data_IF_128961204097
#
_entry.id   IF_128961204097
#
_cell.length_a   1.000
_cell.length_b   1.000
_cell.length_c   1.000
_cell.angle_alpha   90.00
_cell.angle_beta   90.00
_cell.angle_gamma   90.00
#
_symmetry.space_group_name_H-M   'P 1'
#
loop_
_entity.id
_entity.type
_entity.pdbx_description
1 polymer ?
#
# COMPACT_ATOMS: atom_id res chain seq x y z
N UNK A 1 -15.86 -36.50 25.58
CA UNK A 1 -14.56 -36.32 25.83
C UNK A 1 -13.65 -36.06 24.17
N UNK A 2 -13.48 -34.59 24.00
CA UNK A 2 -12.98 -34.30 22.43
C UNK A 2 -11.69 -34.13 22.38
N UNK A 3 -10.78 -35.53 22.77
CA UNK A 3 -9.39 -35.18 22.78
C UNK A 3 -8.85 -35.27 21.12
N UNK A 4 -8.23 -34.00 21.20
CA UNK A 4 -7.09 -33.64 20.10
C UNK A 4 -7.80 -33.33 18.08
N UNK A 5 -8.30 -32.42 17.79
CA UNK A 5 -7.94 -32.37 16.63
C UNK A 5 -6.24 -32.45 16.38
N UNK A 6 -5.75 -33.78 15.43
CA UNK A 6 -4.42 -34.22 15.50
C UNK A 6 -3.33 -33.18 15.55
N UNK A 7 -2.50 -33.47 16.39
CA UNK A 7 -1.36 -32.77 16.53
C UNK A 7 -1.01 -32.09 14.79
N UNK A 8 -0.98 -33.34 13.87
CA UNK A 8 -0.28 -33.15 12.54
C UNK A 8 -1.34 -32.22 12.05
N UNK A 9 -2.81 -32.06 12.43
CA UNK A 9 -3.95 -31.03 11.46
C UNK A 9 -3.29 -29.87 11.99
N UNK A 10 -2.92 -29.62 12.95
CA UNK A 10 -2.79 -28.26 13.92
C UNK A 10 -1.42 -27.69 13.25
N UNK A 11 -0.48 -28.72 13.23
CA UNK A 11 1.00 -28.39 12.50
C UNK A 11 0.71 -27.88 11.02
N UNK A 12 0.01 -28.55 10.59
CA UNK A 12 -0.71 -28.72 8.91
C UNK A 12 -1.01 -27.53 8.56
N UNK A 13 -2.08 -26.71 9.57
CA UNK A 13 -2.79 -25.68 9.33
C UNK A 13 -1.73 -24.12 9.38
N UNK A 14 -0.54 -24.56 10.64
CA UNK A 14 0.13 -23.64 11.02
C UNK A 14 1.11 -23.18 9.59
N UNK A 15 1.59 -24.67 9.03
CA UNK A 15 2.30 -24.17 7.97
C UNK A 15 1.73 -24.02 6.60
N UNK A 16 0.30 -24.30 6.43
CA UNK A 16 -0.46 -23.51 5.63
C UNK A 16 -0.31 -22.32 5.71
N UNK A 17 -0.89 -21.56 6.79
CA UNK A 17 -0.88 -20.09 7.48
C UNK A 17 0.41 -19.41 6.94
N UNK A 18 1.50 -19.92 7.78
CA UNK A 18 3.11 -19.32 7.23
C UNK A 18 2.98 -19.06 5.68
N UNK A 19 2.64 -20.20 5.23
CA UNK A 19 2.88 -20.15 3.09
C UNK A 19 2.08 -19.71 2.94
N UNK A 20 0.94 -18.83 2.84
CA UNK A 20 -0.28 -18.50 2.54
C UNK A 20 -1.25 -19.30 1.78
N UNK A 21 -0.91 -20.19 1.81
CA UNK A 21 -1.81 -21.58 1.57
C UNK A 21 -2.83 -21.35 2.15
N UNK A 22 -4.63 -20.96 1.65
CA UNK A 22 -5.99 -20.71 2.20
C UNK A 22 -6.60 -19.07 2.71
N UNK A 23 -5.77 -18.43 2.33
CA UNK A 23 -6.06 -16.80 2.74
C UNK A 23 -7.12 -16.67 1.52
N UNK A 24 -8.62 -17.08 2.99
CA UNK A 24 -10.19 -16.44 2.34
C UNK A 24 -10.20 -14.85 2.83
N UNK A 25 -10.33 -13.97 2.29
CA UNK A 25 -10.31 -12.21 2.43
C UNK A 25 -11.15 -12.27 3.77
N UNK A 26 -10.39 -11.07 4.77
CA UNK A 26 -10.78 -10.74 6.16
C UNK A 26 -12.32 -10.61 6.01
N UNK A 27 -13.24 -11.28 6.69
CA UNK A 27 -14.13 -10.74 6.93
C UNK A 27 -14.49 -9.51 8.12
N UNK A 28 -15.07 -8.44 7.84
CA UNK A 28 -15.00 -7.19 8.52
C UNK A 28 -15.44 -7.11 10.18
N UNK A 29 -14.40 -7.89 10.76
CA UNK A 29 -14.67 -7.71 12.14
C UNK A 29 -14.16 -6.79 13.49
N UNK A 30 -14.50 -5.71 13.69
CA UNK A 30 -14.30 -4.40 14.39
C UNK A 30 -13.73 -5.38 15.97
N UNK A 31 -12.34 -4.88 15.38
CA UNK A 31 -11.96 -5.70 17.29
C UNK A 31 -10.49 -5.09 16.54
N UNK A 32 -9.55 -4.53 17.65
CA UNK A 32 -8.11 -3.79 17.81
C UNK A 32 -7.25 -5.59 17.40
N UNK A 33 -7.50 -6.77 17.08
CA UNK A 33 -6.66 -7.64 17.02
C UNK A 33 -6.44 -8.03 15.62
N UNK A 34 -5.21 -8.67 14.73
CA UNK A 34 -5.09 -8.60 13.97
C UNK A 34 -5.82 -10.25 13.52
N UNK A 35 -6.06 -10.37 12.52
CA UNK A 35 -6.52 -11.56 12.82
C UNK A 35 -5.50 -12.45 12.55
N UNK A 36 -5.15 -13.86 12.90
CA UNK A 36 -4.26 -14.86 13.21
C UNK A 36 -3.50 -15.13 11.85
N UNK A 37 -4.28 -15.18 10.81
CA UNK A 37 -3.83 -15.27 9.70
C UNK A 37 -2.99 -14.44 8.82
N UNK A 38 -3.72 -13.49 9.02
CA UNK A 38 -2.79 -11.77 8.64
C UNK A 38 -1.57 -12.05 8.93
N UNK A 39 -1.29 -12.13 10.85
CA UNK A 39 -0.32 -11.97 11.53
C UNK A 39 1.19 -12.93 11.04
N UNK A 40 0.65 -14.41 10.73
CA UNK A 40 1.26 -15.35 10.96
C UNK A 40 1.69 -15.75 9.21
N UNK A 41 1.11 -14.89 8.32
CA UNK A 41 1.50 -14.61 7.13
C UNK A 41 3.50 -14.41 7.26
N UNK A 42 3.38 -15.18 6.08
CA UNK A 42 5.00 -14.50 5.50
C UNK A 42 5.47 -13.48 5.67
N UNK A 43 5.03 -12.35 4.81
CA UNK A 43 4.94 -10.82 4.97
C UNK A 43 4.60 -10.28 6.76
N UNK A 44 3.83 -11.12 7.09
CA UNK A 44 3.41 -10.49 8.61
C UNK A 44 4.78 -10.60 10.02
N UNK A 45 5.04 -11.85 9.69
CA UNK A 45 6.34 -12.35 10.47
C UNK A 45 7.21 -11.54 10.05
N UNK A 46 7.56 -11.28 8.60
CA UNK A 46 8.95 -10.78 8.49
C UNK A 46 8.82 -9.06 9.10
N UNK A 47 7.61 -8.46 9.19
CA UNK A 47 7.37 -7.32 9.26
C UNK A 47 7.79 -7.03 11.00
N UNK A 48 7.13 -8.39 11.31
CA UNK A 48 7.24 -8.97 13.10
C UNK A 48 8.72 -8.40 13.46
N UNK A 49 9.19 -9.08 12.77
CA UNK A 49 10.81 -9.69 13.08
C UNK A 49 11.76 -8.26 12.81
N UNK A 50 11.63 -7.82 11.89
CA UNK A 50 12.01 -6.48 11.43
C UNK A 50 12.04 -4.91 12.58
N UNK A 51 10.50 -4.92 12.81
CA UNK A 51 9.84 -4.15 13.93
C UNK A 51 11.04 -4.57 15.38
N UNK A 52 10.56 -5.23 15.67
CA UNK A 52 11.22 -6.36 16.95
C UNK A 52 13.13 -6.22 16.95
N UNK A 53 13.54 -5.84 15.61
CA UNK A 53 15.17 -5.78 15.84
C UNK A 53 15.10 -4.24 15.65
N UNK A 54 14.71 -3.86 15.30
CA UNK A 54 14.45 -2.46 15.14
C UNK A 54 14.55 -1.56 16.69
N UNK A 55 13.31 -2.04 17.40
CA UNK A 55 13.21 -1.54 18.67
C UNK A 55 14.42 -2.14 19.57
N UNK A 56 15.13 -3.48 19.54
CA UNK A 56 16.01 -3.95 20.22
C UNK A 56 17.35 -3.32 19.53
N UNK A 57 17.60 -3.20 18.69
CA UNK A 57 18.77 -2.40 17.76
C UNK A 57 18.96 -0.90 19.05
N UNK A 58 17.82 -0.12 19.49
CA UNK A 58 18.31 1.28 19.92
C UNK A 58 18.78 0.64 21.22
N UNK A 59 20.11 1.88 21.35
CA UNK A 59 21.34 1.59 22.38
C UNK A 59 20.84 1.71 23.77
N UNK A 60 19.17 2.47 24.14
CA UNK A 60 18.80 2.73 25.64
C UNK A 60 18.38 1.28 25.41
N UNK A 61 18.41 0.00 24.86
CA UNK A 61 17.87 -1.40 25.58
C UNK A 61 19.06 -2.04 25.00
N UNK A 62 19.73 -1.81 23.57
CA UNK A 62 20.73 -3.21 23.49
C UNK A 62 22.07 -2.77 24.26
N UNK A 63 22.22 -1.77 25.41
CA UNK A 63 23.46 -1.55 25.98
C UNK A 63 23.13 -2.71 27.65
N UNK A 64 21.35 -2.10 27.74
CA UNK A 64 21.29 -2.48 29.22
C UNK A 64 20.86 -4.02 29.61
N UNK A 65 20.60 -4.70 28.64
CA UNK A 65 20.41 -7.05 28.67
C UNK A 65 20.93 -7.20 27.54
N UNK A 66 21.84 -8.19 28.31
CA UNK A 66 22.57 -8.74 27.52
C UNK A 66 21.92 -9.86 26.05
N UNK A 67 21.09 -10.66 26.53
CA UNK A 67 19.90 -11.02 25.79
C UNK A 67 19.98 -10.21 24.33
N UNK A 68 19.28 -9.15 24.07
CA UNK A 68 19.06 -8.41 23.73
C UNK A 68 20.37 -7.62 22.59
N UNK A 69 21.09 -7.69 22.95
CA UNK A 69 22.47 -7.50 22.69
C UNK A 69 22.94 -8.94 21.73
N UNK A 70 22.64 -9.85 22.35
CA UNK A 70 23.01 -11.22 21.61
C UNK A 70 22.20 -11.66 20.60
N UNK A 71 20.87 -11.26 20.10
CA UNK A 71 19.83 -11.36 19.61
C UNK A 71 20.23 -10.04 18.40
N UNK A 72 20.41 -9.46 18.89
CA UNK A 72 21.03 -8.20 17.74
C UNK A 72 21.96 -8.72 17.10
N UNK A 73 23.25 -9.10 17.77
CA UNK A 73 24.05 -9.25 16.92
C UNK A 73 24.09 -10.94 15.95
N UNK A 74 23.43 -11.73 16.85
CA UNK A 74 23.02 -12.85 16.27
C UNK A 74 21.91 -12.40 14.47
N UNK A 75 20.94 -12.13 14.81
CA UNK A 75 20.36 -11.14 13.46
C UNK A 75 20.67 -10.26 12.87
N UNK A 76 21.30 -9.49 12.60
CA UNK A 76 22.03 -8.58 11.93
C UNK A 76 22.31 -8.75 10.77
N UNK A 77 23.15 -10.18 10.15
CA UNK A 77 22.83 -10.55 8.96
C UNK A 77 21.62 -11.01 8.20
N UNK A 78 20.86 -11.78 8.76
CA UNK A 78 19.53 -11.94 8.37
C UNK A 78 19.07 -10.72 8.06
N UNK A 79 18.91 -10.14 8.77
CA UNK A 79 17.99 -8.57 8.96
C UNK A 79 18.80 -7.65 7.82
N UNK A 80 19.97 -8.01 7.47
CA UNK A 80 21.00 -7.34 6.57
C UNK A 80 19.92 -8.06 5.03
N UNK A 81 20.35 -8.80 5.19
CA UNK A 81 20.15 -9.72 3.54
C UNK A 81 18.39 -9.80 3.16
N UNK A 82 17.35 -10.12 4.12
CA UNK A 82 16.49 -10.07 4.32
C UNK A 82 15.68 -8.56 4.00
N UNK A 83 16.25 -7.36 4.40
CA UNK A 83 15.99 -5.98 4.01
C UNK A 83 16.78 -5.82 2.77
N UNK A 84 17.60 -6.52 2.15
CA UNK A 84 18.05 -5.87 0.52
C UNK A 84 17.57 -7.33 -0.56
N UNK A 85 16.61 -8.00 -0.32
CA UNK A 85 16.02 -9.04 -1.01
C UNK A 85 14.42 -8.19 -0.88
N UNK A 86 14.10 -7.87 -0.24
CA UNK A 86 12.41 -7.33 -0.03
C UNK A 86 12.69 -6.06 -0.88
N UNK A 87 11.61 -5.34 -1.47
CA UNK A 87 11.38 -4.23 -2.30
C UNK A 87 11.76 -3.16 -1.13
N UNK A 88 12.63 -2.08 -1.58
CA UNK A 88 13.04 -0.96 -0.62
C UNK A 88 13.25 0.20 -1.64
N UNK A 89 13.81 1.47 -1.20
CA UNK A 89 13.39 2.60 -1.94
C UNK A 89 15.13 2.35 -2.96
N UNK A 90 16.11 1.79 -2.71
CA UNK A 90 17.06 1.77 -3.41
C UNK A 90 16.91 0.98 -4.50
N UNK A 91 15.71 0.46 -4.79
CA UNK A 91 15.43 -0.63 -6.32
C UNK A 91 15.03 0.39 -7.03
N UNK A 92 14.97 2.14 -6.68
CA UNK A 92 14.06 3.05 -7.98
C UNK A 92 14.88 4.03 -7.88
N UNK A 93 15.35 4.68 -9.07
CA UNK A 93 15.64 5.98 -9.17
C UNK A 93 14.68 7.21 -9.31
N UNK A 94 14.83 7.58 -8.06
CA UNK A 94 13.44 9.16 -8.35
C UNK A 94 13.68 10.20 -8.95
N UNK A 95 13.25 10.48 -9.86
CA UNK A 95 13.24 11.75 -10.58
C UNK A 95 12.44 12.65 -9.89
N UNK A 96 11.05 13.22 -11.33
CA UNK A 96 10.76 14.41 -10.75
C UNK A 96 9.50 14.23 -9.42
N UNK A 97 9.34 15.34 -8.30
CA UNK A 97 8.25 15.73 -7.90
C UNK A 97 6.85 15.93 -9.17
N UNK A 98 5.95 15.09 -8.53
CA UNK A 98 5.06 15.15 -9.40
C UNK A 98 3.66 15.42 -8.65
N UNK A 99 3.51 15.19 -7.18
CA UNK A 99 2.49 15.76 -6.62
C UNK A 99 2.68 16.03 -5.06
N UNK A 100 2.14 17.07 -4.23
CA UNK A 100 2.31 16.93 -2.64
C UNK A 100 0.88 17.57 -2.31
N UNK A 101 0.64 16.53 -1.41
CA UNK A 101 -0.38 16.38 -0.95
C UNK A 101 -0.47 16.11 0.74
N UNK A 102 -1.17 16.76 1.75
CA UNK A 102 -1.63 16.41 2.95
C UNK A 102 -0.55 15.23 3.33
N UNK A 103 -0.48 14.17 3.19
CA UNK A 103 -0.28 13.04 3.60
C UNK A 103 1.69 12.31 3.38
N UNK A 104 1.75 13.57 2.09
CA UNK A 104 3.20 13.23 1.76
C UNK A 104 3.40 13.96 -0.33
N UNK A 105 4.49 12.98 -0.27
CA UNK A 105 5.28 13.62 -1.78
C UNK A 105 4.81 12.53 -2.31
N UNK A 106 4.71 12.82 -3.71
CA UNK A 106 4.55 11.98 -5.07
C UNK A 106 5.64 12.19 -5.83
N UNK A 107 6.32 10.93 -6.25
CA UNK A 107 7.85 11.33 -6.90
C UNK A 107 7.61 10.69 -8.52
N UNK A 108 7.44 10.98 -9.35
CA UNK A 108 7.78 9.94 -10.39
C UNK A 108 9.13 8.82 -10.38
N UNK A 109 9.40 7.95 -10.37
CA UNK A 109 10.58 6.77 -10.27
C UNK A 109 10.42 6.41 -11.56
N UNK A 110 11.69 5.26 -11.50
CA UNK A 110 11.95 4.06 -12.79
C UNK A 110 12.83 3.13 -11.52
N UNK A 111 12.13 2.17 -12.12
CA UNK A 111 12.49 0.66 -11.51
C UNK A 111 14.36 0.50 -12.66
N UNK A 112 14.64 0.24 -11.16
CA UNK A 112 16.30 0.38 -11.58
C UNK A 112 16.63 -0.92 -12.66
N UNK A 113 15.96 -1.71 -12.09
CA UNK A 113 15.94 -3.42 -13.07
C UNK A 113 15.30 -3.57 -14.13
N UNK A 114 13.40 -3.11 -14.11
CA UNK A 114 13.36 -3.23 -15.36
C UNK A 114 13.32 -2.01 -16.43
N UNK A 115 13.44 -0.54 -15.77
CA UNK A 115 13.47 0.71 -16.22
C UNK A 115 11.75 1.34 -16.74
N UNK A 116 10.94 0.52 -15.91
CA UNK A 116 9.60 0.70 -15.56
C UNK A 116 9.43 1.66 -15.18
N UNK A 117 8.48 2.79 -15.27
CA UNK A 117 7.88 4.17 -14.88
C UNK A 117 7.25 3.82 -14.08
N UNK A 118 6.89 4.32 -12.99
CA UNK A 118 5.87 4.34 -11.76
C UNK A 118 5.87 5.75 -11.08
N UNK A 119 4.86 5.70 -10.41
CA UNK A 119 4.24 6.88 -9.26
C UNK A 119 4.71 6.37 -8.05
N UNK A 120 5.38 7.01 -7.26
CA UNK A 120 5.85 6.44 -5.85
C UNK A 120 5.14 7.51 -4.65
N UNK A 121 4.02 7.52 -4.38
CA UNK A 121 3.76 8.08 -2.94
C UNK A 121 4.55 7.66 -1.82
N UNK A 122 5.20 8.57 -1.17
CA UNK A 122 6.45 8.54 0.42
C UNK A 122 4.93 9.22 1.20
N UNK A 123 5.16 8.46 2.33
CA UNK A 123 4.19 9.33 3.27
C UNK A 123 4.98 8.78 4.89
N UNK A 124 5.11 9.74 5.93
CA UNK A 124 5.77 9.96 7.03
C UNK A 124 4.85 9.26 7.77
N UNK A 125 5.14 7.92 8.76
CA UNK A 125 4.47 6.75 9.58
C UNK A 125 4.03 8.08 10.50
N UNK A 126 4.76 8.90 11.11
CA UNK A 126 4.17 9.76 12.13
C UNK A 126 3.07 10.68 11.85
N UNK A 127 2.52 10.63 10.60
CA UNK A 127 1.34 11.41 10.47
C UNK A 127 -0.08 11.05 9.73
N UNK A 128 0.68 9.27 9.21
CA UNK A 128 -0.74 8.47 8.64
C UNK A 128 -1.47 7.27 10.18
N UNK A 129 -2.19 7.79 10.38
CA UNK A 129 -2.98 6.06 10.20
C UNK A 129 -3.02 4.78 9.86
N UNK A 130 -2.99 3.97 10.68
CA UNK A 130 -2.94 2.55 9.82
C UNK A 130 -3.64 1.83 9.24
N UNK A 131 -5.11 2.68 9.85
CA UNK A 131 -6.59 2.19 9.15
C UNK A 131 -6.37 3.02 7.51
N UNK A 132 -6.47 4.80 7.45
CA UNK A 132 -5.97 5.01 6.30
C UNK A 132 -5.05 3.89 5.30
N UNK A 133 -4.27 4.00 5.96
CA UNK A 133 -2.79 2.99 4.97
C UNK A 133 -3.66 1.97 4.22
N UNK A 134 -4.56 1.13 5.15
CA UNK A 134 -5.00 -0.17 5.02
C UNK A 134 -5.91 -0.25 3.82
N UNK A 135 -6.70 1.03 4.17
CA UNK A 135 -8.00 1.46 2.76
C UNK A 135 -6.84 1.42 1.94
N UNK A 136 -6.58 2.63 1.59
CA UNK A 136 -6.11 3.46 0.58
C UNK A 136 -5.24 2.20 -0.15
N UNK A 137 -4.67 1.35 0.56
CA UNK A 137 -3.13 -0.26 -0.11
C UNK A 137 -4.54 -1.14 -1.09
N UNK A 138 -5.72 -1.74 0.37
CA UNK A 138 -6.47 -2.41 -0.26
C UNK A 138 -7.66 -2.45 -1.38
N UNK A 139 -8.24 -1.11 -1.58
CA UNK A 139 -8.54 -0.04 -2.56
C UNK A 139 -7.78 -0.58 -4.07
N UNK A 140 -6.51 0.10 -4.06
CA UNK A 140 -5.13 -0.10 -5.14
C UNK A 140 -4.60 -1.62 -5.23
N UNK A 141 -4.88 -2.48 -4.27
CA UNK A 141 -4.29 -3.77 -4.53
C UNK A 141 -5.60 -4.41 -5.25
N UNK A 142 -6.37 -4.19 -4.76
CA UNK A 142 -8.24 -5.13 -5.03
C UNK A 142 -7.38 -4.77 -6.93
N UNK A 143 -8.09 -6.46 -7.83
CA UNK A 143 -8.24 -6.39 -9.15
C UNK A 143 -7.66 -5.40 -9.84
N UNK A 144 -6.63 -5.28 -11.02
CA UNK A 144 -5.99 -4.72 -12.46
C UNK A 144 -7.95 -3.93 -12.38
N UNK A 145 -8.07 -2.39 -12.40
CA UNK A 145 -9.30 -1.85 -12.52
C UNK A 145 -8.68 -0.92 -13.47
N UNK A 146 -9.89 -1.11 -14.95
CA UNK A 146 -9.27 0.26 -15.63
C UNK A 146 -9.84 1.66 -15.16
N UNK A 147 -10.33 1.46 -14.27
CA UNK A 147 -10.83 2.55 -13.41
C UNK A 147 -10.11 2.98 -12.58
N UNK A 148 -9.65 2.57 -11.35
CA UNK A 148 -9.25 2.84 -10.20
C UNK A 148 -7.01 2.58 -10.11
N UNK A 149 -6.65 3.91 -10.13
CA UNK A 149 -4.99 3.60 -9.90
C UNK A 149 -4.48 2.32 -9.21
N UNK A 150 -3.76 1.72 -10.20
CA UNK A 150 -3.49 0.00 -8.96
C UNK A 150 -1.97 0.38 -8.80
N UNK A 151 -1.89 -0.67 -7.52
CA UNK A 151 -0.67 -0.44 -6.77
C UNK A 151 -0.20 -1.49 -7.28
N UNK A 152 1.30 -1.15 -7.52
CA UNK A 152 2.70 -2.46 -8.28
C UNK A 152 3.32 -3.12 -6.54
N UNK A 153 3.52 -1.95 -6.23
CA UNK A 153 3.97 -2.46 -4.54
C UNK A 153 3.91 -1.72 -3.55
N UNK A 154 4.17 -2.49 -2.28
CA UNK A 154 3.91 -1.50 -1.19
C UNK A 154 4.63 -1.60 -0.66
N UNK A 155 5.78 -1.33 0.33
CA UNK A 155 6.82 -1.57 0.96
C UNK A 155 7.21 -0.15 2.23
N UNK A 156 7.79 -0.51 3.31
CA UNK A 156 8.07 0.70 4.53
C UNK A 156 9.50 0.52 4.99
N UNK A 157 10.17 1.52 5.35
CA UNK A 157 10.99 1.32 6.15
C UNK A 157 11.28 2.21 7.70
N UNK A 158 12.44 2.65 8.24
CA UNK A 158 12.33 3.06 9.62
C UNK A 158 11.17 4.06 9.67
N UNK A 159 11.19 5.23 8.66
CA UNK A 159 10.64 6.46 8.93
C UNK A 159 9.03 6.41 8.03
N UNK A 160 9.14 6.27 6.92
CA UNK A 160 8.30 6.17 5.90
C UNK A 160 7.37 5.13 5.47
N UNK A 161 6.16 4.94 4.70
CA UNK A 161 5.52 4.06 3.66
C UNK A 161 5.40 4.47 2.30
N UNK A 162 5.87 3.28 1.47
CA UNK A 162 5.86 3.96 -0.02
C UNK A 162 5.04 2.89 -0.54
N UNK A 163 4.04 3.63 -1.64
CA UNK A 163 3.00 3.20 -2.53
C UNK A 163 3.76 3.48 -3.61
N UNK A 164 4.02 2.18 -4.25
CA UNK A 164 4.61 2.49 -6.04
C UNK A 164 3.38 2.13 -7.01
N UNK A 165 2.75 3.13 -7.58
CA UNK A 165 1.72 2.87 -8.60
C UNK A 165 1.82 3.30 -9.77
N UNK A 166 0.87 2.88 -10.56
CA UNK A 166 1.14 3.23 -12.18
C UNK A 166 1.27 4.53 -11.96
N UNK A 167 2.01 4.81 -13.28
CA UNK A 167 2.15 6.65 -13.80
C UNK A 167 1.73 6.89 -14.80
N UNK A 168 0.44 7.39 -14.12
CA UNK A 168 -0.40 8.29 -14.96
C UNK A 168 0.04 9.49 -15.94
N UNK A 169 0.50 9.48 -17.38
CA UNK A 169 1.03 10.13 -17.75
C UNK A 169 0.14 11.73 -18.49
N UNK A 170 -1.02 12.05 -18.18
CA UNK A 170 -1.97 12.72 -18.84
C UNK A 170 -1.86 13.76 -17.84
N UNK A 171 -1.88 13.29 -16.48
CA UNK A 171 -1.93 14.41 -15.42
C UNK A 171 -3.13 14.35 -14.73
N UNK A 172 -3.41 15.58 -13.46
CA UNK A 172 -4.48 15.59 -13.35
C UNK A 172 -5.66 16.14 -14.33
N UNK A 173 -6.91 16.04 -13.99
CA UNK A 173 -8.20 17.08 -14.69
C UNK A 173 -8.02 18.48 -13.94
N UNK A 174 -7.85 18.50 -13.38
CA UNK A 174 -7.63 20.19 -13.14
C UNK A 174 -6.59 20.97 -13.91
N UNK A 175 -5.49 20.47 -14.35
CA UNK A 175 -4.51 20.71 -14.89
C UNK A 175 -5.09 20.76 -16.87
N UNK A 176 -5.92 19.51 -17.13
CA UNK A 176 -6.17 19.52 -18.73
C UNK A 176 -7.75 20.91 -18.06
N UNK A 177 -8.52 20.45 -17.27
CA UNK A 177 -9.38 22.05 -17.35
C UNK A 177 -8.63 23.47 -17.59
N UNK A 178 -7.28 23.65 -16.77
CA UNK A 178 -6.70 24.70 -16.84
C UNK A 178 -6.42 25.05 -18.00
N UNK A 179 -5.83 24.26 -18.71
CA UNK A 179 -4.98 24.37 -20.42
C UNK A 179 -5.91 24.40 -21.11
N UNK A 180 -7.06 23.72 -21.15
CA UNK A 180 -8.17 23.72 -22.31
C UNK A 180 -9.51 25.23 -21.67
N UNK A 181 -9.64 25.41 -20.90
CA UNK A 181 -10.50 26.25 -20.56
C UNK A 181 -12.16 25.52 -20.09
N UNK A 182 -13.00 26.21 -20.19
CA UNK A 182 -14.24 26.20 -20.09
C UNK A 182 -14.46 24.26 -21.17
N UNK A 183 -14.63 22.93 -20.57
CA UNK A 183 -15.03 22.47 -21.00
C UNK A 183 -16.32 22.29 -22.15
N UNK A 184 -16.44 21.89 -23.30
CA UNK A 184 -17.85 22.20 -23.71
C UNK A 184 -18.44 20.62 -23.41
N UNK A 185 -19.90 20.76 -23.85
CA UNK A 185 -20.92 19.92 -23.26
C UNK A 185 -20.53 18.58 -23.42
N UNK A 186 -20.19 18.18 -24.56
CA UNK A 186 -19.61 16.89 -25.19
C UNK A 186 -18.20 16.08 -24.51
N UNK A 187 -17.07 17.03 -23.93
CA UNK A 187 -16.05 16.88 -23.60
C UNK A 187 -16.85 16.30 -21.96
N UNK A 188 -17.42 17.55 -21.78
CA UNK A 188 -17.74 17.53 -20.17
C UNK A 188 -18.77 15.99 -19.76
N UNK A 189 -19.18 15.68 -20.81
CA UNK A 189 -20.44 14.85 -20.87
C UNK A 189 -19.39 13.17 -20.64
N UNK A 190 -18.70 13.03 -21.67
CA UNK A 190 -17.39 12.22 -21.39
C UNK A 190 -16.45 11.71 -20.29
N UNK A 191 -16.02 12.76 -19.82
CA UNK A 191 -15.36 12.66 -18.46
C UNK A 191 -16.07 12.94 -17.13
N UNK A 192 -17.55 13.11 -16.95
CA UNK A 192 -18.97 12.78 -16.12
C UNK A 192 -19.40 11.59 -15.97
N UNK A 193 -19.27 10.25 -18.11
CA UNK A 193 -19.58 9.60 -17.78
C UNK A 193 -18.73 8.31 -17.06
N UNK A 194 -17.57 8.76 -17.43
CA UNK A 194 -16.04 7.71 -16.90
C UNK A 194 -16.06 8.03 -15.66
N UNK A 195 -16.20 9.41 -14.87
CA UNK A 195 -16.34 9.39 -13.87
C UNK A 195 -17.33 8.86 -12.80
N UNK A 196 -18.54 8.73 -13.10
CA UNK A 196 -19.59 7.73 -12.91
C UNK A 196 -19.12 6.36 -12.97
N UNK A 197 -18.57 5.89 -14.12
CA UNK A 197 -17.93 4.45 -13.84
C UNK A 197 -17.22 3.90 -12.70
N UNK A 198 -16.14 4.75 -12.24
CA UNK A 198 -14.81 4.84 -11.81
C UNK A 198 -15.40 5.07 -10.61
N UNK A 199 -16.41 5.93 -10.01
CA UNK A 199 -17.38 5.90 -8.64
C UNK A 199 -17.97 4.81 -8.44
N UNK A 200 -18.70 4.48 -9.56
CA UNK A 200 -19.65 2.79 -9.61
C UNK A 200 -18.19 2.25 -9.00
N UNK A 201 -17.37 1.60 -9.63
CA UNK A 201 -16.26 0.54 -9.51
C UNK A 201 -15.63 0.52 -8.00
N UNK A 202 -15.26 2.04 -7.39
CA UNK A 202 -15.26 2.20 -5.76
C UNK A 202 -16.23 1.22 -4.94
N UNK A 203 -17.33 2.12 -5.22
CA UNK A 203 -18.47 1.72 -4.55
C UNK A 203 -19.07 0.07 -4.56
N UNK A 204 -18.93 -0.20 -5.60
CA UNK A 204 -19.22 -1.82 -5.97
C UNK A 204 -17.97 -2.88 -5.19
N UNK A 205 -16.45 -2.35 -4.77
CA UNK A 205 -16.03 -3.13 -3.71
C UNK A 205 -15.67 -2.47 -2.55
N UNK A 206 -17.05 -1.94 -2.13
CA UNK A 206 -17.60 -1.20 -0.81
C UNK A 206 -16.86 -0.25 0.25
N UNK A 207 -16.16 0.71 -0.97
CA UNK A 207 -15.85 2.29 -0.66
C UNK A 207 -16.26 3.84 -0.84
N UNK A 208 -16.23 4.24 -0.06
CA UNK A 208 -16.71 5.53 -0.95
C UNK A 208 -15.26 7.04 -0.17
N UNK A 209 -15.20 7.68 -1.49
CA UNK A 209 -13.93 8.59 -1.57
C UNK A 209 -13.67 9.55 -0.61
N UNK A 210 -15.02 9.94 -0.46
CA UNK A 210 -14.84 11.27 0.26
C UNK A 210 -14.43 12.39 -0.09
N UNK A 211 -13.55 12.44 -0.96
CA UNK A 211 -12.86 13.87 -1.26
C UNK A 211 -12.69 13.68 -3.42
N UNK A 212 -13.42 13.91 -3.88
CA UNK A 212 -13.88 14.04 -5.12
C UNK A 212 -13.75 15.20 -5.51
N UNK A 213 -12.69 15.80 -6.45
CA UNK A 213 -12.06 16.91 -6.92
C UNK A 213 -11.42 16.36 -8.13
N UNK A 214 -11.30 17.55 -9.45
CA UNK A 214 -10.30 17.39 -10.34
C UNK A 214 -8.92 17.12 -10.45
N UNK A 215 -8.55 17.38 -9.14
CA UNK A 215 -7.28 16.75 -8.41
C UNK A 215 -7.14 15.42 -8.60
N UNK A 216 -7.53 14.67 -8.12
CA UNK A 216 -8.15 13.34 -7.75
C UNK A 216 -8.78 12.23 -8.55
N UNK A 217 -8.42 12.74 -10.05
CA UNK A 217 -9.01 12.30 -11.17
C UNK A 217 -7.96 12.93 -12.13
N UNK A 218 -7.07 11.94 -12.72
CA UNK A 218 -6.10 11.47 -13.18
C UNK A 218 -6.33 10.80 -14.65
N UNK A 219 -5.84 10.92 -15.52
CA UNK A 219 -5.45 10.78 -16.94
C UNK A 219 -4.43 9.95 -17.78
N UNK A 220 -5.02 8.86 -18.36
CA UNK A 220 -3.77 7.87 -18.47
C UNK A 220 -3.59 8.53 -20.02
N UNK A 221 -2.46 7.76 -20.79
CA UNK A 221 -1.42 7.76 -21.77
C UNK A 221 -2.95 8.12 -23.29
N UNK A 222 -3.81 7.60 -23.09
CA UNK A 222 -5.11 8.13 -24.07
C UNK A 222 -6.20 9.12 -23.96
N UNK A 223 -5.91 9.49 -22.79
CA UNK A 223 -7.01 10.64 -22.13
C UNK A 223 -7.95 10.09 -21.35
N UNK A 224 -7.91 9.13 -21.24
CA UNK A 224 -8.79 8.42 -20.03
C UNK A 224 -8.78 8.19 -18.67
N UNK A 225 -9.83 8.61 -18.05
CA UNK A 225 -9.87 8.64 -16.15
C UNK A 225 -9.48 7.56 -15.47
N UNK A 226 -8.84 8.05 -14.74
CA UNK A 226 -8.73 7.14 -13.44
C UNK A 226 -8.79 7.64 -12.27
N UNK A 227 -9.61 6.96 -11.12
CA UNK A 227 -9.54 7.65 -9.69
C UNK A 227 -8.11 7.48 -8.94
N UNK A 228 -7.85 8.44 -8.45
CA UNK A 228 -6.21 8.21 -7.73
C UNK A 228 -6.32 8.65 -6.21
N UNK A 229 -6.00 8.97 -4.83
CA UNK A 229 -5.62 9.55 -3.96
C UNK A 229 -6.95 8.63 -2.63
N UNK A 230 -6.87 7.39 -2.58
CA UNK A 230 -7.99 7.29 -1.38
C UNK A 230 -7.59 7.47 -0.06
N UNK A 231 -6.58 8.30 0.06
CA UNK A 231 -6.35 8.47 1.68
C UNK A 231 -7.18 8.98 2.49
N UNK A 232 -8.94 9.61 2.05
CA UNK A 232 -9.75 9.86 2.51
C UNK A 232 -11.01 8.34 2.32
N UNK A 233 -10.40 7.52 1.81
CA UNK A 233 -11.96 6.41 1.57
C UNK A 233 -11.77 5.86 3.15
N UNK A 234 -13.44 5.58 3.09
CA UNK A 234 -13.82 4.02 3.65
C UNK A 234 -14.26 3.49 3.74
N UNK A 235 -14.62 2.20 4.36
CA UNK A 235 -15.78 1.65 3.63
C UNK A 235 -17.18 1.95 3.68
N UNK A 236 -17.96 1.23 3.30
CA UNK A 236 -18.88 1.19 3.26
C UNK A 236 -19.85 0.31 4.44
N UNK A 237 -20.01 0.65 5.30
CA UNK A 237 -21.40 0.07 6.20
C UNK A 237 -22.26 -0.92 5.46
#
# INVERSE_FOLDING_TARGET
>A
MNSSKQISARTARLNSLILGQGATLPDGSDGFDIPLETAVSREGLLDSLLVLYDECSKDVIKKKDKNVADFVTKYRPIIKETRTLRVNVADFDVKNLIGKGYFGEVHLVSERHTGEVYAMKTMRKSIVTATQIREERDIMASRRSDWLTSLQYAFQDQECLYLVMEYLPGGDLLSLMIRTGVFDEELAQFYMAELTEALHALHSIGYVHRDIKPENILLDRFGHLKLADFGNATAIN
#
